data_IF_749617112691
#
_entry.id   IF_749617112691
#
_cell.length_a   1.000
_cell.length_b   1.000
_cell.length_c   1.000
_cell.angle_alpha   90.00
_cell.angle_beta   90.00
_cell.angle_gamma   90.00
#
_symmetry.space_group_name_H-M   'P 1'
#
loop_
_entity.id
_entity.type
_entity.pdbx_description
1 polymer ?
#
# COMPACT_ATOMS: atom_id res chain seq x y z
N UNK A 1 14.27 -4.94 -7.16
CA UNK A 1 13.29 -4.18 -7.17
C UNK A 1 13.43 -3.95 -5.93
N UNK A 2 13.43 -2.76 -5.63
CA UNK A 2 13.54 -1.51 -3.79
C UNK A 2 11.97 -1.36 -3.52
N UNK A 3 11.81 -1.98 -2.21
CA UNK A 3 10.71 -1.65 -1.17
C UNK A 3 9.99 -0.43 -2.07
N UNK A 4 10.70 0.32 -2.08
CA UNK A 4 9.79 1.93 -2.62
C UNK A 4 9.48 1.43 -4.05
N UNK A 5 10.30 0.94 -4.96
CA UNK A 5 9.42 0.65 -6.05
C UNK A 5 8.67 0.00 -6.04
N UNK A 6 8.62 -0.98 -5.54
CA UNK A 6 7.25 -1.99 -5.55
C UNK A 6 5.97 -1.52 -4.35
N UNK A 7 6.51 -0.54 -3.70
CA UNK A 7 5.31 0.92 -3.26
C UNK A 7 4.80 1.53 -3.85
N UNK A 8 5.49 2.19 -4.90
CA UNK A 8 5.33 2.79 -6.31
C UNK A 8 3.97 2.23 -6.96
N UNK A 9 5.24 0.81 -7.61
CA UNK A 9 3.87 0.15 -9.06
C UNK A 9 2.85 -0.22 -7.95
N UNK A 10 2.69 -0.42 -6.61
CA UNK A 10 1.55 -0.87 -5.72
C UNK A 10 0.23 0.15 -5.92
N UNK A 11 1.11 1.42 -5.78
CA UNK A 11 0.15 2.77 -5.74
C UNK A 11 -0.44 2.81 -7.25
N UNK A 12 0.13 2.53 -7.71
CA UNK A 12 -0.22 3.25 -9.90
C UNK A 12 -1.71 2.10 -9.55
N UNK A 13 -1.37 0.93 -9.23
CA UNK A 13 -2.49 -0.31 -9.40
C UNK A 13 -3.56 0.58 -8.59
N UNK A 14 -3.37 1.05 -7.56
CA UNK A 14 -4.78 1.59 -6.79
C UNK A 14 -5.59 2.45 -7.39
N UNK A 15 -4.23 3.13 -8.26
CA UNK A 15 -5.08 4.46 -8.73
C UNK A 15 -5.89 4.22 -10.31
N UNK A 16 -5.38 2.95 -11.02
CA UNK A 16 -5.76 2.39 -12.01
C UNK A 16 -7.42 2.16 -10.95
N UNK A 17 -7.42 1.23 -10.11
CA UNK A 17 -8.35 0.86 -9.07
C UNK A 17 -9.57 1.97 -9.33
N UNK A 18 -9.21 2.68 -8.52
CA UNK A 18 -10.02 4.14 -8.65
C UNK A 18 -10.66 5.08 -9.87
N UNK A 19 -10.03 4.84 -11.20
CA UNK A 19 -10.30 5.18 -12.03
C UNK A 19 -10.98 4.17 -12.37
N UNK A 20 -10.92 2.79 -12.54
CA UNK A 20 -12.18 1.95 -12.72
C UNK A 20 -12.86 0.88 -11.68
N UNK A 21 -13.48 1.61 -10.71
CA UNK A 21 -13.64 0.84 -9.71
C UNK A 21 -14.94 -0.49 -9.93
N UNK A 22 -15.19 -0.13 -11.45
CA UNK A 22 -16.00 -1.43 -11.72
C UNK A 22 -15.43 -2.97 -12.32
N UNK A 23 -14.01 -2.72 -12.27
CA UNK A 23 -13.56 -4.05 -12.35
C UNK A 23 -12.84 -5.02 -11.42
N UNK A 24 -13.62 -6.40 -11.22
CA UNK A 24 -13.67 -7.10 -10.48
C UNK A 24 -12.07 -7.53 -10.22
N UNK A 25 -11.72 -8.14 -11.33
CA UNK A 25 -10.18 -8.36 -11.52
C UNK A 25 -9.33 -7.37 -11.39
N UNK A 26 -9.22 -6.01 -11.07
CA UNK A 26 -8.55 -4.92 -10.48
C UNK A 26 -8.88 -5.18 -9.22
N UNK A 27 -9.69 -5.18 -8.39
CA UNK A 27 -10.08 -5.40 -6.97
C UNK A 27 -9.37 -6.24 -6.77
N UNK A 28 -9.61 -7.61 -7.12
CA UNK A 28 -8.85 -8.91 -6.74
C UNK A 28 -7.65 -8.58 -6.48
N UNK A 29 -6.62 -8.59 -7.97
CA UNK A 29 -5.65 -8.55 -7.86
C UNK A 29 -4.62 -6.77 -6.78
N UNK A 30 -5.51 -5.83 -6.47
CA UNK A 30 -4.84 -4.88 -5.75
C UNK A 30 -5.37 -5.73 -4.07
N UNK A 31 -6.30 -6.45 -3.81
CA UNK A 31 -6.48 -6.95 -2.51
C UNK A 31 -5.29 -7.92 -2.30
N UNK A 32 -5.17 -8.89 -3.56
CA UNK A 32 -4.08 -10.01 -3.82
C UNK A 32 -2.72 -9.59 -3.69
N UNK A 33 -2.18 -8.46 -4.21
CA UNK A 33 -1.23 -7.47 -3.90
C UNK A 33 -1.11 -6.49 -2.40
N UNK A 34 -2.10 -6.57 -1.65
CA UNK A 34 -2.25 -6.00 -0.30
C UNK A 34 -1.50 -6.71 0.68
N UNK A 35 -1.40 -7.98 0.57
CA UNK A 35 -1.40 -8.80 1.54
C UNK A 35 0.50 -9.25 1.47
N UNK A 36 1.08 -9.10 0.19
CA UNK A 36 2.80 -9.06 0.19
C UNK A 36 3.10 -7.48 0.03
N UNK A 37 2.80 -6.43 -0.20
CA UNK A 37 3.42 -5.16 -0.22
C UNK A 37 3.19 -4.50 1.01
N UNK A 38 2.14 -4.47 1.65
CA UNK A 38 1.68 -3.96 2.86
C UNK A 38 1.38 -4.80 3.90
N UNK A 39 1.54 -6.59 4.11
CA UNK A 39 1.50 -7.45 5.12
C UNK A 39 0.11 -6.84 5.99
N UNK A 40 -0.81 -6.82 4.86
CA UNK A 40 -1.86 -6.77 5.09
C UNK A 40 -2.73 -7.83 5.38
N UNK A 41 -3.48 -8.33 6.43
CA UNK A 41 -4.32 -9.14 6.67
C UNK A 41 -5.69 -9.32 6.70
N UNK A 42 -6.25 -10.09 6.00
CA UNK A 42 -8.05 -9.81 6.12
C UNK A 42 -8.16 -9.00 7.30
N UNK A 43 -7.70 -9.86 8.78
CA UNK A 43 -8.42 -8.61 10.10
C UNK A 43 -8.35 -7.47 9.69
N UNK A 44 -6.95 -6.58 8.99
CA UNK A 44 -6.92 -5.37 9.54
C UNK A 44 -7.79 -4.81 8.26
N UNK A 45 -7.92 -5.53 7.36
CA UNK A 45 -8.97 -4.68 6.58
C UNK A 45 -10.04 -4.71 6.97
N UNK A 46 -11.19 -5.68 7.41
CA UNK A 46 -12.14 -6.09 8.34
C UNK A 46 -12.24 -5.15 8.99
N UNK A 47 -11.32 -5.51 9.93
CA UNK A 47 -11.26 -3.70 11.10
C UNK A 47 -11.91 -2.36 10.58
N UNK A 48 -11.03 -1.95 9.51
CA UNK A 48 -11.01 -0.70 8.90
C UNK A 48 -12.58 -0.76 8.16
N UNK A 49 -12.77 -1.80 7.82
CA UNK A 49 -13.96 -1.36 6.82
C UNK A 49 -15.20 -1.53 7.46
N UNK A 50 -15.14 -1.58 8.72
CA UNK A 50 -16.63 -2.28 9.70
C UNK A 50 -16.86 -3.62 9.49
N UNK A 51 -16.51 -4.68 8.79
CA UNK A 51 -17.30 -5.30 8.53
C UNK A 51 -16.49 -7.02 9.20
N UNK A 52 -17.35 -8.16 8.60
CA UNK A 52 -16.55 -9.63 9.64
C UNK A 52 -15.58 -9.96 8.14
N UNK A 53 -14.46 -10.30 9.08
CA UNK A 53 -13.53 -11.07 8.42
C UNK A 53 -13.78 -12.30 7.31
N UNK A 54 -15.00 -12.98 7.48
CA UNK A 54 -15.36 -13.80 6.45
C UNK A 54 -15.94 -12.76 5.16
N UNK A 55 -16.38 -11.62 5.42
CA UNK A 55 -16.59 -11.13 3.96
C UNK A 55 -15.53 -10.60 3.81
N UNK A 56 -14.23 -10.01 3.63
CA UNK A 56 -13.21 -9.88 3.83
C UNK A 56 -12.12 -10.78 2.99
N UNK A 57 -11.98 -12.31 3.40
CA UNK A 57 -11.65 -13.20 2.87
C UNK A 57 -12.68 -13.89 1.55
N UNK A 58 -13.80 -13.63 1.78
CA UNK A 58 -14.43 -14.03 0.57
C UNK A 58 -14.36 -13.08 -0.65
N UNK A 59 -14.02 -11.79 -0.54
CA UNK A 59 -13.45 -10.47 -1.52
C UNK A 59 -12.26 -11.22 -2.15
N UNK A 60 -11.41 -11.70 -1.09
CA UNK A 60 -9.51 -12.18 -1.46
C UNK A 60 -10.18 -12.71 -2.01
N UNK A 61 -10.42 -14.15 -1.68
CA UNK A 61 -10.85 -15.66 -3.05
C UNK A 61 -11.90 -15.11 -4.52
N UNK A 62 -12.35 -14.28 -4.10
CA UNK A 62 -12.94 -13.70 -5.48
C UNK A 62 -14.61 -14.58 -5.18
N UNK A 63 -15.13 -14.87 -4.18
CA UNK A 63 -16.30 -15.90 -4.23
C UNK A 63 -17.18 -14.67 -4.16
N UNK A 64 -17.08 -13.78 -3.89
CA UNK A 64 -17.56 -12.57 -3.29
C UNK A 64 -17.22 -11.19 -3.69
N UNK A 65 -17.93 -9.94 -4.52
CA UNK A 65 -17.36 -8.57 -5.18
C UNK A 65 -18.05 -7.61 -4.09
N UNK A 66 -17.50 -6.81 -3.37
CA UNK A 66 -18.55 -5.65 -3.17
C UNK A 66 -18.96 -4.81 -4.17
N UNK A 67 -19.88 -3.97 -3.42
CA UNK A 67 -20.57 -3.19 -4.48
C UNK A 67 -19.53 -2.06 -4.63
N UNK A 68 -19.41 -0.85 -5.59
CA UNK A 68 -18.87 -0.26 -6.43
C UNK A 68 -18.18 1.11 -5.21
N UNK A 69 -19.34 1.41 -4.65
CA UNK A 69 -19.08 2.31 -3.15
C UNK A 69 -18.14 1.88 -1.95
N UNK A 70 -18.31 0.58 -1.79
CA UNK A 70 -17.45 -0.23 -1.14
C UNK A 70 -15.81 -0.32 -1.79
N UNK A 71 -16.03 -0.55 -3.05
CA UNK A 71 -14.65 -0.32 -3.42
C UNK A 71 -13.94 0.51 -3.47
N UNK A 72 -14.36 1.82 -3.72
CA UNK A 72 -13.55 3.33 -3.51
C UNK A 72 -13.52 3.47 -2.16
N UNK A 73 -14.05 2.97 -1.23
CA UNK A 73 -13.40 3.14 0.23
C UNK A 73 -12.46 2.19 0.79
N UNK A 74 -12.55 1.15 0.20
CA UNK A 74 -10.73 -0.02 0.50
C UNK A 74 -10.15 0.75 -0.41
N UNK A 75 -10.20 1.60 -1.46
CA UNK A 75 -9.37 2.16 -2.42
C UNK A 75 -8.81 2.72 -1.86
N UNK A 76 -9.73 3.98 -1.18
CA UNK A 76 -9.12 5.02 -0.71
C UNK A 76 -8.16 5.10 0.44
N UNK A 77 -8.21 4.34 1.36
CA UNK A 77 -7.68 3.69 2.71
C UNK A 77 -6.10 2.76 2.10
N UNK A 78 -6.53 2.09 0.73
CA UNK A 78 -5.08 1.86 1.06
C UNK A 78 -4.19 2.55 -0.04
N UNK A 79 -4.51 3.61 -0.94
CA UNK A 79 -3.77 4.62 -1.26
C UNK A 79 -3.16 5.61 -0.35
N UNK A 80 -4.39 6.23 1.33
CA UNK A 80 -3.45 6.67 2.19
C UNK A 80 -2.23 5.68 3.23
N UNK A 81 -3.02 4.38 2.90
CA UNK A 81 -1.89 3.48 3.50
C UNK A 81 -0.46 3.53 3.15
N UNK A 82 -0.22 3.23 1.45
CA UNK A 82 0.48 3.27 0.63
C UNK A 82 1.26 4.62 0.39
N UNK A 83 0.50 5.76 0.18
CA UNK A 83 1.21 6.71 0.29
C UNK A 83 2.13 7.16 1.71
N UNK A 84 1.63 6.87 2.91
CA UNK A 84 2.09 7.34 4.22
C UNK A 84 3.46 6.21 4.34
N UNK A 85 3.71 5.15 3.53
CA UNK A 85 5.04 4.29 3.64
C UNK A 85 5.89 5.08 2.72
N UNK A 86 5.72 5.12 1.89
CA UNK A 86 6.22 5.70 0.28
C UNK A 86 7.01 7.26 1.15
N UNK A 87 6.06 8.43 2.13
CA UNK A 87 6.89 8.84 2.67
C UNK A 87 7.91 8.57 3.68
N UNK A 88 7.91 7.72 4.58
CA UNK A 88 8.31 7.08 5.49
C UNK A 88 9.48 6.63 4.95
N UNK A 89 9.83 5.98 3.66
CA UNK A 89 11.22 5.29 3.19
C UNK A 89 10.91 6.89 2.70
N UNK A 90 11.24 7.93 1.85
CA UNK A 90 11.90 9.01 1.34
C UNK A 90 12.47 9.78 2.76
N UNK A 91 11.92 9.90 3.61
CA UNK A 91 12.53 10.39 4.75
C UNK A 91 13.45 9.47 5.44
N UNK A 92 13.50 8.13 5.47
CA UNK A 92 14.60 7.53 6.12
C UNK A 92 15.78 7.52 5.36
N UNK A 93 15.71 7.39 4.14
CA UNK A 93 17.02 7.60 2.94
C UNK A 93 17.08 9.02 2.98
N UNK A 94 16.48 10.25 3.02
CA UNK A 94 17.27 11.17 2.82
C UNK A 94 18.18 11.76 4.77
N UNK A 95 17.62 11.36 5.82
CA UNK A 95 18.49 11.01 7.00
C UNK A 95 19.66 10.45 6.39
N UNK A 96 19.73 8.71 6.28
CA UNK A 96 20.96 8.14 6.08
C UNK A 96 21.70 8.81 5.08
N UNK A 97 21.62 9.36 3.80
CA UNK A 97 22.34 10.99 3.39
C UNK A 97 23.18 11.69 4.08
N UNK A 98 22.00 12.77 4.61
CA UNK A 98 22.53 13.53 5.34
C UNK A 98 23.81 12.91 6.41
N UNK A 99 23.43 11.92 7.18
CA UNK A 99 24.42 11.15 8.24
C UNK A 99 25.86 10.82 7.40
N UNK A 100 25.61 10.24 6.28
CA UNK A 100 27.26 9.47 5.74
C UNK A 100 27.78 11.03 4.95
N UNK A 101 27.47 11.56 4.52
CA UNK A 101 27.97 12.96 4.36
C UNK A 101 28.59 14.05 5.46
N UNK A 102 28.21 13.87 6.71
CA UNK A 102 28.46 14.76 7.94
C UNK A 102 29.95 14.01 8.07
N UNK A 103 29.58 12.59 8.34
CA UNK A 103 31.09 11.58 8.95
C UNK A 103 32.30 11.81 7.73
N UNK A 104 31.76 11.87 6.49
CA UNK A 104 32.94 12.54 5.21
C UNK A 104 33.48 13.38 5.91
N UNK A 105 32.83 14.77 5.91
CA UNK A 105 33.20 16.26 6.12
C UNK A 105 34.25 16.05 7.72
N UNK A 106 33.55 15.31 8.50
CA UNK A 106 34.94 15.13 9.95
C UNK A 106 36.32 14.74 9.50
N UNK A 107 35.88 13.84 8.41
CA UNK A 107 37.66 12.64 8.38
C UNK A 107 38.31 13.58 7.70
N UNK A 108 38.09 15.03 6.88
CA UNK A 108 39.02 15.81 6.10
C UNK A 108 39.79 16.33 6.63
N UNK A 109 39.31 17.16 8.05
CA UNK A 109 39.93 17.88 9.08
C UNK A 109 40.87 17.50 10.27
N UNK A 110 41.93 16.38 9.57
CA UNK A 110 42.54 16.00 10.58
C UNK A 110 44.07 15.50 9.41
#
# INVERSE_FOLDING_TARGET
>A
MGNEELLKSYLNLIEEGVNNPSSDELFHQILQRSETVLMLTDSNLATEMQMSRTTVNRWRSGTTTPMVLMRRSVYTWLKKRTSSLIKKFEKSNQNTSAISNKLSASQVET
#
